data_IF_021173276282
#
_entry.id   IF_021173276282
#
_cell.length_a   1.000
_cell.length_b   1.000
_cell.length_c   1.000
_cell.angle_alpha   90.00
_cell.angle_beta   90.00
_cell.angle_gamma   90.00
#
_symmetry.space_group_name_H-M   'P 1'
#
loop_
_entity.id
_entity.type
_entity.pdbx_description
1 polymer ?
#
# COMPACT_ATOMS: atom_id res chain seq x y z
N UNK A 1 1.58 -8.22 7.77
CA UNK A 1 0.87 -8.89 8.73
C UNK A 1 -0.78 -8.31 8.48
N UNK A 2 -1.38 -8.85 8.59
CA UNK A 2 -3.24 -9.18 8.72
C UNK A 2 -4.03 -8.76 10.08
N UNK A 3 -4.48 -7.93 10.19
CA UNK A 3 -5.72 -7.31 11.32
C UNK A 3 -6.85 -8.66 11.01
N UNK A 4 -7.69 -9.56 12.29
CA UNK A 4 -8.36 -10.19 12.24
C UNK A 4 -9.86 -9.19 12.09
N UNK A 5 -10.56 -8.95 11.12
CA UNK A 5 -11.86 -8.42 10.74
C UNK A 5 -12.78 -9.26 10.88
N UNK A 6 -13.75 -9.03 12.51
CA UNK A 6 -14.77 -9.39 13.10
C UNK A 6 -15.90 -9.78 12.03
N UNK A 7 -16.95 -10.37 10.80
CA UNK A 7 -18.11 -10.18 10.42
C UNK A 7 -19.31 -9.40 11.32
N UNK A 8 -20.15 -8.22 10.35
CA UNK A 8 -21.26 -7.37 11.02
C UNK A 8 -21.98 -8.04 12.17
N UNK A 9 -22.19 -9.58 11.52
CA UNK A 9 -22.84 -10.46 12.87
C UNK A 9 -21.49 -11.65 13.79
N UNK A 10 -20.44 -10.89 14.02
CA UNK A 10 -19.98 -11.49 14.81
C UNK A 10 -20.31 -11.04 16.51
N UNK A 11 -20.41 -12.22 17.23
CA UNK A 11 -20.97 -11.61 19.00
C UNK A 11 -20.23 -12.54 19.68
N UNK A 12 -19.04 -12.78 19.41
CA UNK A 12 -17.87 -13.60 20.51
C UNK A 12 -17.32 -11.99 21.00
N UNK A 13 -17.16 -11.80 22.33
CA UNK A 13 -16.48 -10.61 22.23
C UNK A 13 -14.98 -10.84 22.37
N UNK A 14 -14.39 -12.31 22.05
CA UNK A 14 -12.89 -12.55 22.61
C UNK A 14 -12.40 -11.85 20.78
N UNK A 15 -13.08 -12.59 19.93
CA UNK A 15 -12.73 -12.32 18.50
C UNK A 15 -12.50 -10.19 18.34
N UNK A 16 -13.65 -9.95 18.81
CA UNK A 16 -14.14 -8.41 18.57
C UNK A 16 -12.59 -7.71 19.46
N UNK A 17 -12.36 -8.14 20.51
CA UNK A 17 -10.91 -8.25 21.69
C UNK A 17 -9.97 -8.25 20.73
N UNK A 18 -9.95 -9.12 19.66
CA UNK A 18 -8.77 -9.57 19.05
C UNK A 18 -8.62 -8.64 18.10
N UNK A 19 -9.42 -8.36 17.43
CA UNK A 19 -9.04 -7.40 16.84
C UNK A 19 -8.48 -6.30 16.55
N UNK A 20 -9.56 -5.44 18.15
CA UNK A 20 -8.56 -4.24 18.66
C UNK A 20 -7.24 -4.71 19.11
N UNK A 21 -7.08 -5.22 19.65
CA UNK A 21 -5.47 -5.88 20.01
C UNK A 21 -4.62 -5.98 18.82
N UNK A 22 -4.82 -6.16 17.74
CA UNK A 22 -4.00 -6.59 16.51
C UNK A 22 -4.19 -5.05 16.27
N UNK A 23 -5.19 -3.84 16.05
CA UNK A 23 -5.18 -2.91 15.16
C UNK A 23 -4.54 -2.31 16.33
N UNK A 24 -4.79 -1.93 17.48
CA UNK A 24 -3.65 -1.51 18.63
C UNK A 24 -2.30 -1.74 18.50
N UNK A 25 -1.94 -2.84 17.61
CA UNK A 25 -0.88 -3.47 17.51
C UNK A 25 -0.09 -3.21 16.46
N UNK A 26 -0.29 -2.01 15.72
CA UNK A 26 -0.49 -1.60 14.31
C UNK A 26 -0.55 -2.46 13.25
N UNK A 27 -1.27 -3.22 13.19
CA UNK A 27 -1.72 -4.73 12.37
C UNK A 27 -2.90 -3.91 11.41
N UNK A 28 -2.31 -3.80 10.30
CA UNK A 28 -3.74 -3.02 9.04
C UNK A 28 -3.83 -3.96 7.64
N UNK A 29 -4.53 -4.49 6.99
CA UNK A 29 -4.99 -5.14 6.03
C UNK A 29 -4.77 -4.69 4.51
N UNK A 30 -4.50 -2.87 4.72
CA UNK A 30 -4.43 -2.38 4.22
C UNK A 30 -2.64 -0.95 3.76
N UNK A 31 -1.78 -2.91 3.78
CA UNK A 31 -0.73 -2.54 3.93
C UNK A 31 0.06 -3.51 2.56
N UNK A 32 0.95 -3.21 2.19
CA UNK A 32 1.74 -4.20 0.93
C UNK A 32 3.05 -3.92 0.83
N UNK A 33 3.39 -4.35 -0.61
CA UNK A 33 4.95 -3.98 -0.70
C UNK A 33 4.59 -3.99 -2.99
N UNK A 34 5.27 -3.33 -3.37
CA UNK A 34 5.32 -3.16 -4.71
C UNK A 34 6.49 -2.76 -5.42
N UNK A 35 6.50 -3.47 -6.74
CA UNK A 35 7.85 -3.20 -7.32
C UNK A 35 7.60 -2.90 -8.51
N UNK A 36 8.49 -1.51 -8.59
CA UNK A 36 7.53 -0.64 -9.82
C UNK A 36 8.26 -1.54 -11.22
N UNK A 37 7.40 -0.86 -12.26
CA UNK A 37 8.04 -1.71 -13.13
C UNK A 37 8.47 -1.31 -13.91
N UNK A 38 9.74 -2.10 -14.79
CA UNK A 38 10.49 -1.78 -15.83
C UNK A 38 10.31 -1.15 -16.86
N UNK A 39 11.15 -0.03 -17.36
CA UNK A 39 10.62 0.30 -18.88
C UNK A 39 9.21 0.87 -18.75
N UNK A 40 8.42 0.84 -18.06
CA UNK A 40 7.41 2.08 -18.12
C UNK A 40 6.97 3.31 -16.76
N UNK A 41 6.58 4.14 -17.20
CA UNK A 41 6.44 5.45 -16.45
C UNK A 41 5.24 5.53 -15.85
N UNK A 42 4.57 4.35 -15.62
CA UNK A 42 3.36 4.43 -14.42
C UNK A 42 3.30 2.51 -14.14
N UNK A 43 2.73 2.16 -12.83
CA UNK A 43 2.82 0.85 -12.26
C UNK A 43 1.22 0.81 -11.37
N UNK A 44 0.33 -0.16 -11.59
CA UNK A 44 -0.92 0.12 -11.18
C UNK A 44 -0.67 -0.94 -10.11
N UNK A 45 -0.94 -0.52 -8.71
CA UNK A 45 -1.26 -1.34 -7.32
C UNK A 45 -2.53 -1.59 -7.32
N UNK A 46 -3.06 -3.27 -7.05
CA UNK A 46 -4.00 -3.74 -6.86
C UNK A 46 -4.13 -3.79 -5.49
N UNK A 47 -4.91 -3.61 -4.92
CA UNK A 47 -5.09 -3.22 -3.11
C UNK A 47 -6.79 -3.29 -2.84
N UNK A 48 -7.38 -4.47 -2.18
CA UNK A 48 -9.02 -4.45 -1.97
C UNK A 48 -9.43 -3.13 -0.86
N UNK A 49 -8.66 -3.14 -0.07
CA UNK A 49 -8.71 -1.97 0.90
C UNK A 49 -8.16 -0.51 0.47
N UNK A 50 -8.57 -0.43 -0.57
CA UNK A 50 -8.12 1.18 -1.73
C UNK A 50 -9.53 1.56 -2.05
N UNK A 51 -9.90 2.82 -1.49
CA UNK A 51 -11.05 3.49 -2.12
C UNK A 51 -10.72 4.64 -2.79
N UNK A 52 -11.73 5.30 -3.81
CA UNK A 52 -11.18 6.86 -4.32
C UNK A 52 -11.15 7.66 -3.70
N UNK A 53 -10.75 8.17 -2.14
CA UNK A 53 -10.98 8.25 -1.11
C UNK A 53 -9.58 8.33 -0.41
N UNK A 54 -9.11 7.10 -0.66
CA UNK A 54 -8.02 6.83 0.27
C UNK A 54 -6.49 7.64 -0.17
N UNK A 55 -5.78 7.53 0.31
CA UNK A 55 -4.55 8.41 0.73
C UNK A 55 -3.03 7.07 0.78
N UNK A 56 -2.41 6.99 -0.69
CA UNK A 56 -1.36 5.92 -0.67
C UNK A 56 -0.36 6.48 0.06
N UNK A 57 0.16 6.15 0.87
CA UNK A 57 1.30 6.56 1.47
C UNK A 57 2.24 4.90 1.41
N UNK A 58 3.42 5.70 0.48
CA UNK A 58 4.47 5.02 0.00
C UNK A 58 5.92 4.97 0.61
N UNK A 59 6.40 4.00 1.14
CA UNK A 59 8.08 4.39 2.15
C UNK A 59 8.80 3.34 1.18
N UNK A 60 10.19 4.03 0.32
CA UNK A 60 11.38 3.34 -0.23
C UNK A 60 11.82 2.63 0.40
N UNK A 61 11.98 0.67 -0.18
CA UNK A 61 12.47 -0.15 0.88
C UNK A 61 13.89 -0.91 0.62
N UNK A 62 14.31 -0.27 -1.00
CA UNK A 62 15.52 -0.47 -1.33
C UNK A 62 16.31 0.72 -1.42
N UNK A 63 17.56 0.84 -2.13
CA UNK A 63 18.49 1.70 -2.20
C UNK A 63 18.15 2.53 -3.64
N UNK A 64 17.51 1.78 -4.53
CA UNK A 64 17.04 1.90 -6.15
C UNK A 64 15.60 2.77 -5.97
N UNK A 65 14.80 2.31 -5.56
CA UNK A 65 13.54 3.02 -4.49
C UNK A 65 13.46 4.55 -3.97
N UNK A 66 14.78 4.43 -3.21
CA UNK A 66 15.35 5.83 -2.30
C UNK A 66 15.70 6.61 -3.41
N UNK A 67 16.42 6.20 -4.73
CA UNK A 67 16.69 6.98 -5.82
C UNK A 67 16.26 7.84 -6.63
N UNK A 68 14.71 6.75 -6.42
CA UNK A 68 13.64 7.01 -7.35
C UNK A 68 12.65 8.68 -6.71
N UNK A 69 12.40 8.19 -5.15
CA UNK A 69 12.22 9.04 -4.74
C UNK A 69 12.59 10.69 -4.44
N UNK A 70 14.10 10.44 -4.64
CA UNK A 70 15.30 11.53 -4.46
C UNK A 70 15.06 12.22 -6.18
N UNK A 71 14.75 11.53 -6.85
CA UNK A 71 14.89 12.02 -8.29
C UNK A 71 13.26 12.96 -8.47
N UNK A 72 12.22 12.93 -7.74
CA UNK A 72 11.51 13.88 -7.76
C UNK A 72 10.32 13.04 -8.69
N UNK A 73 10.42 12.17 -9.36
CA UNK A 73 9.48 12.38 -10.62
C UNK A 73 8.29 11.03 -9.99
N UNK A 74 8.07 10.43 -8.35
CA UNK A 74 7.31 9.77 -8.56
C UNK A 74 6.35 10.37 -7.87
N UNK A 75 5.03 10.23 -8.30
CA UNK A 75 3.59 10.53 -7.40
C UNK A 75 2.62 9.55 -7.65
N UNK A 76 1.23 9.47 -6.89
CA UNK A 76 0.17 8.99 -7.21
C UNK A 76 -0.79 9.88 -8.23
N UNK A 77 -0.60 8.81 -8.96
CA UNK A 77 -1.58 9.67 -10.35
C UNK A 77 -3.05 9.24 -10.46
N UNK A 78 -3.22 8.41 -9.53
CA UNK A 78 -5.01 7.75 -9.86
C UNK A 78 -4.88 7.31 -8.15
N UNK A 79 -6.47 6.96 -7.53
CA UNK A 79 -6.89 6.32 -6.96
C UNK A 79 -8.23 6.10 -7.20
N UNK A 80 -8.45 4.78 -6.92
CA UNK A 80 -9.86 3.92 -7.70
C UNK A 80 -9.74 2.75 -6.81
N UNK A 81 -11.08 2.60 -6.38
CA UNK A 81 -11.98 1.21 -5.70
C UNK A 81 -10.91 -0.28 -5.89
N UNK A 82 -10.42 -0.90 -4.88
CA UNK A 82 -9.37 -1.66 -5.37
C UNK A 82 -8.21 -1.51 -5.65
N UNK A 83 -8.01 -0.39 -6.06
CA UNK A 83 -6.17 -0.04 -6.95
C UNK A 83 -5.86 1.28 -6.89
N UNK A 84 -4.43 1.58 -6.85
CA UNK A 84 -4.01 2.71 -6.94
C UNK A 84 -2.46 2.90 -8.27
N UNK A 85 -2.58 3.99 -8.79
CA UNK A 85 -1.43 4.00 -10.31
C UNK A 85 -0.38 5.39 -9.17
N UNK A 86 0.65 4.55 -9.67
CA UNK A 86 2.28 5.30 -8.94
C UNK A 86 2.93 5.66 -10.80
N UNK A 87 2.73 7.12 -11.03
CA UNK A 87 3.93 7.58 -12.14
C UNK A 87 5.13 7.80 -11.58
N UNK A 88 6.30 7.47 -12.06
CA UNK A 88 7.52 7.04 -12.19
C UNK A 88 8.77 7.58 -12.94
N UNK A 89 9.44 7.34 -13.19
CA UNK A 89 10.69 7.28 -14.41
C UNK A 89 10.50 6.17 -14.70
N UNK A 90 10.28 6.52 -16.41
CA UNK A 90 10.93 5.13 -17.30
C UNK A 90 12.30 4.87 -16.87
N UNK A 91 12.58 3.66 -16.40
CA UNK A 91 14.00 3.56 -16.37
C UNK A 91 13.71 1.87 -15.87
N UNK A 92 15.08 1.66 -16.72
CA UNK A 92 15.35 0.47 -16.62
C UNK A 92 16.21 -0.57 -15.40
N UNK A 93 16.03 0.31 -14.24
CA UNK A 93 16.65 0.08 -13.05
C UNK A 93 15.53 -1.00 -12.35
N UNK A 94 15.95 -2.00 -12.41
CA UNK A 94 15.46 -3.15 -11.74
C UNK A 94 15.46 -2.80 -9.61
N UNK A 95 14.51 -4.10 -9.44
CA UNK A 95 13.79 -3.79 -7.49
C UNK A 95 13.94 -2.38 -6.91
N UNK A 96 13.26 -1.43 -7.90
CA UNK A 96 12.72 -0.41 -6.99
C UNK A 96 11.53 -0.33 -6.26
N UNK A 97 11.53 -1.35 -5.48
CA UNK A 97 10.45 -1.89 -4.19
C UNK A 97 10.28 -0.47 -3.41
N UNK A 98 9.05 -0.51 -3.26
CA UNK A 98 8.68 0.09 -1.90
C UNK A 98 7.23 -0.36 -0.88
N UNK A 99 7.24 -0.56 0.19
CA UNK A 99 5.92 -0.45 0.82
C UNK A 99 5.05 0.24 0.77
N UNK A 100 4.17 0.31 1.07
CA UNK A 100 2.45 0.85 1.19
C UNK A 100 1.85 0.75 2.07
N UNK A 101 1.28 1.59 2.92
CA UNK A 101 -0.17 1.96 3.50
C UNK A 101 -1.32 2.40 2.25
N UNK A 102 -2.35 2.01 2.79
CA UNK A 102 -3.31 2.83 2.18
C UNK A 102 -4.25 3.36 3.63
N UNK A 103 -4.30 4.74 3.55
CA UNK A 103 -5.13 5.27 4.81
C UNK A 103 -6.37 6.13 4.41
N UNK A 104 -7.99 6.02 4.70
CA UNK A 104 -9.23 6.30 4.30
C UNK A 104 -9.99 6.19 5.51
#
# INVERSE_FOLDING_TARGET
>A
MTAYVPGITETDLKKIVLAIQQLAAGRSNAVGSVTLATGASSTTVTTANCAAGSVPILVPASANAATEVGSGTMYVSAVANGSFTITHANSATTGRVFLYAVVG
#
